data_IF_930383817765
#
_entry.id   IF_930383817765
#
_cell.length_a   1.000
_cell.length_b   1.000
_cell.length_c   1.000
_cell.angle_alpha   90.00
_cell.angle_beta   90.00
_cell.angle_gamma   90.00
#
_symmetry.space_group_name_H-M   'P 1'
#
loop_
_entity.id
_entity.type
_entity.pdbx_description
1 polymer ?
#
# COMPACT_ATOMS: atom_id res chain seq x y z
N UNK A 1 9.06 10.19 -40.30
CA UNK A 1 8.51 9.03 -40.08
C UNK A 1 9.09 8.19 -39.13
N UNK A 2 8.89 8.45 -37.91
CA UNK A 2 8.08 7.32 -36.90
C UNK A 2 8.65 6.36 -36.59
N UNK A 3 8.69 5.33 -36.09
CA UNK A 3 8.99 5.82 -34.24
C UNK A 3 9.72 4.67 -33.21
N UNK A 4 9.83 5.59 -32.33
CA UNK A 4 11.10 4.98 -31.35
C UNK A 4 9.73 4.41 -29.97
N UNK A 5 9.41 3.09 -30.22
CA UNK A 5 8.10 2.66 -29.67
C UNK A 5 8.30 1.05 -29.26
N UNK A 6 9.66 0.99 -28.83
CA UNK A 6 9.93 -0.80 -27.77
C UNK A 6 11.09 -0.29 -26.94
N UNK A 7 11.16 1.40 -26.51
CA UNK A 7 11.76 1.34 -25.27
C UNK A 7 11.18 1.69 -24.24
N UNK A 8 9.94 1.63 -23.97
CA UNK A 8 9.17 2.25 -23.16
C UNK A 8 8.31 0.61 -22.52
N UNK A 9 9.29 0.11 -22.02
CA UNK A 9 9.85 -0.89 -20.71
C UNK A 9 9.91 0.36 -19.97
N UNK A 10 8.81 1.07 -19.16
CA UNK A 10 9.14 2.26 -18.54
C UNK A 10 9.60 1.17 -17.15
N UNK A 11 10.40 2.24 -16.32
CA UNK A 11 10.70 1.98 -14.70
C UNK A 11 9.51 2.17 -14.25
N UNK A 12 8.71 1.70 -14.04
CA UNK A 12 7.43 2.14 -13.60
C UNK A 12 7.73 1.66 -12.03
N UNK A 13 8.56 3.11 -11.70
CA UNK A 13 8.33 3.48 -9.94
C UNK A 13 6.86 3.46 -9.28
N UNK A 14 6.67 2.70 -8.64
CA UNK A 14 5.19 2.49 -7.96
C UNK A 14 6.09 3.38 -6.15
N UNK A 15 5.49 4.48 -6.19
CA UNK A 15 5.49 5.52 -5.45
C UNK A 15 4.30 5.51 -4.97
N UNK A 16 4.37 6.54 -3.82
CA UNK A 16 2.88 6.68 -3.28
C UNK A 16 2.29 7.52 -4.25
N UNK A 17 3.01 8.12 -5.24
CA UNK A 17 2.10 9.50 -5.58
C UNK A 17 1.93 8.32 -6.95
N UNK A 18 1.93 7.37 -6.98
CA UNK A 18 1.22 6.58 -8.33
C UNK A 18 0.35 5.49 -7.56
N UNK A 19 -0.44 5.72 -6.58
CA UNK A 19 -0.67 4.43 -5.42
C UNK A 19 -2.08 5.18 -5.22
N UNK A 20 -2.93 3.94 -5.61
CA UNK A 20 -4.37 4.19 -5.52
C UNK A 20 -4.99 4.55 -4.45
N UNK A 21 -5.75 5.16 -4.38
CA UNK A 21 -6.62 6.08 -3.71
C UNK A 21 -7.09 5.01 -2.65
N UNK A 22 -7.54 4.20 -2.96
CA UNK A 22 -7.84 2.66 -2.36
C UNK A 22 -6.70 2.13 -1.20
N UNK A 23 -5.33 1.93 -2.18
CA UNK A 23 -4.03 1.58 -1.51
C UNK A 23 -3.69 2.96 -0.29
N UNK A 24 -3.88 3.74 -0.72
CA UNK A 24 -3.48 5.22 0.11
C UNK A 24 -3.86 4.91 1.25
N UNK A 25 -5.79 4.95 1.41
CA UNK A 25 -6.99 4.73 2.21
C UNK A 25 -6.56 3.76 3.98
N UNK A 26 -6.13 2.51 2.85
CA UNK A 26 -5.76 1.15 3.52
C UNK A 26 -4.50 1.52 4.46
N UNK A 27 -3.79 1.92 3.94
CA UNK A 27 -2.25 2.24 4.06
C UNK A 27 -2.59 3.07 5.84
N UNK A 28 -2.88 4.33 5.16
CA UNK A 28 -3.33 5.73 6.51
C UNK A 28 -4.08 4.78 7.65
N UNK A 29 -4.83 4.11 7.37
CA UNK A 29 -6.06 3.04 8.11
C UNK A 29 -5.20 2.17 9.38
N UNK A 30 -4.53 1.45 8.39
CA UNK A 30 -3.24 0.59 9.49
C UNK A 30 -2.07 1.50 10.58
N UNK A 31 -1.89 2.12 9.24
CA UNK A 31 -0.61 3.11 10.56
C UNK A 31 -1.21 3.94 11.58
N UNK A 32 -2.42 4.25 11.38
CA UNK A 32 -3.05 5.36 12.54
C UNK A 32 -3.74 4.34 13.59
N UNK A 33 -4.04 3.50 12.83
CA UNK A 33 -4.44 2.06 14.16
C UNK A 33 -2.59 1.81 14.88
N UNK A 34 -1.70 1.55 14.20
CA UNK A 34 -0.37 1.26 14.67
C UNK A 34 -0.01 2.14 16.06
N UNK A 35 -0.26 3.35 15.58
CA UNK A 35 0.04 4.20 16.48
C UNK A 35 -0.81 4.52 17.50
N UNK A 36 -1.88 4.47 17.30
CA UNK A 36 -2.87 4.48 18.30
C UNK A 36 -3.14 3.49 19.45
N UNK A 37 -3.17 2.07 18.91
CA UNK A 37 -3.41 0.97 19.53
C UNK A 37 -2.33 0.85 20.80
N UNK A 38 -2.72 0.21 21.55
CA UNK A 38 -1.43 -0.29 22.63
C UNK A 38 -0.98 -1.36 22.54
N UNK A 39 -1.64 -2.40 21.74
CA UNK A 39 -2.00 -3.66 21.71
C UNK A 39 -1.26 -4.33 20.37
N UNK A 40 -1.40 -3.05 19.76
CA UNK A 40 -0.31 -3.28 18.26
C UNK A 40 1.16 -3.06 18.76
N UNK A 41 2.41 -3.99 18.12
CA UNK A 41 3.35 -3.41 17.88
C UNK A 41 4.39 -4.11 17.32
N UNK A 42 4.32 -2.79 16.42
CA UNK A 42 5.20 -3.19 15.21
C UNK A 42 6.33 -3.83 15.11
N UNK A 43 7.23 -3.40 16.37
CA UNK A 43 8.75 -4.16 16.20
C UNK A 43 8.59 -5.93 16.39
N UNK A 44 7.28 -6.20 17.02
CA UNK A 44 7.25 -7.57 16.89
C UNK A 44 6.69 -8.27 16.04
N UNK A 45 5.32 -7.55 15.48
CA UNK A 45 4.86 -7.79 14.47
C UNK A 45 3.49 -8.51 15.37
N UNK A 46 3.07 -7.64 16.33
CA UNK A 46 1.33 -7.93 16.92
C UNK A 46 1.03 -7.21 16.95
N UNK A 47 -0.17 -7.96 16.64
CA UNK A 47 -1.14 -6.80 16.14
C UNK A 47 -2.43 -7.52 16.77
N UNK A 48 -3.31 -6.41 17.46
CA UNK A 48 -4.76 -6.83 18.02
C UNK A 48 -5.88 -7.13 16.69
N UNK A 49 -7.06 -7.66 16.56
CA UNK A 49 -7.60 -8.36 15.70
C UNK A 49 -8.07 -7.13 14.77
N UNK A 50 -8.51 -6.30 15.58
CA UNK A 50 -8.45 -4.94 14.60
C UNK A 50 -7.38 -4.67 13.69
N UNK A 51 -5.89 -4.71 14.52
CA UNK A 51 -4.79 -4.21 13.65
C UNK A 51 -4.63 -5.01 12.31
N UNK A 52 -4.89 -6.48 12.91
CA UNK A 52 -4.60 -7.66 12.03
C UNK A 52 -5.41 -7.51 10.85
N UNK A 53 -6.94 -6.88 10.90
CA UNK A 53 -7.67 -6.92 9.77
C UNK A 53 -7.95 -5.86 9.12
N UNK A 54 -6.89 -4.45 9.47
CA UNK A 54 -6.41 -3.91 8.32
C UNK A 54 -5.45 -3.83 8.20
N UNK A 55 -4.46 -4.52 8.08
CA UNK A 55 -2.88 -5.17 7.87
C UNK A 55 -3.18 -5.77 6.49
N UNK A 56 -4.04 -6.87 6.65
CA UNK A 56 -4.68 -7.90 5.91
C UNK A 56 -5.38 -7.03 4.64
N UNK A 57 -5.72 -6.21 5.15
CA UNK A 57 -6.70 -5.05 3.79
C UNK A 57 -5.54 -4.24 3.16
N UNK A 58 -4.81 -3.98 3.69
CA UNK A 58 -3.67 -2.99 3.26
C UNK A 58 -2.54 -3.68 2.41
N UNK A 59 -2.47 -5.20 2.47
CA UNK A 59 -1.84 -6.65 1.84
C UNK A 59 -2.49 -6.60 0.73
N UNK A 60 -3.44 -7.00 0.88
CA UNK A 60 -4.45 -7.48 -0.32
C UNK A 60 -5.27 -6.02 -1.27
N UNK A 61 -5.21 -4.73 -1.06
CA UNK A 61 -5.30 -3.87 -1.58
C UNK A 61 -3.92 -3.24 -2.60
N UNK A 62 -4.37 -3.80 -4.43
CA UNK A 62 -3.54 -3.60 -4.94
C UNK A 62 -2.56 -1.92 -4.91
N UNK A 63 -1.35 -1.79 -5.12
CA UNK A 63 -0.91 -0.36 -5.19
C UNK A 63 -1.00 0.29 -5.56
N UNK A 64 -0.91 -0.17 -6.91
CA UNK A 64 -1.93 0.54 -8.12
C UNK A 64 -3.12 0.12 -8.49
N UNK A 65 -4.36 1.04 -8.92
CA UNK A 65 -5.35 -0.11 -9.63
C UNK A 65 -5.15 -0.53 -11.37
N UNK A 66 -5.18 -1.75 -11.40
CA UNK A 66 -4.79 -2.11 -12.50
C UNK A 66 -5.52 -1.39 -13.48
N UNK A 67 -4.49 -1.01 -14.78
CA UNK A 67 -4.67 -0.36 -16.23
C UNK A 67 -6.18 -0.40 -16.84
#
# INVERSE_FOLDING_TARGET
MAAPETLATALHVATAATASLAWITARDAFHNHLWSCRDCHAPTGRHCVTGADLHSTYERTPLESAP
#
